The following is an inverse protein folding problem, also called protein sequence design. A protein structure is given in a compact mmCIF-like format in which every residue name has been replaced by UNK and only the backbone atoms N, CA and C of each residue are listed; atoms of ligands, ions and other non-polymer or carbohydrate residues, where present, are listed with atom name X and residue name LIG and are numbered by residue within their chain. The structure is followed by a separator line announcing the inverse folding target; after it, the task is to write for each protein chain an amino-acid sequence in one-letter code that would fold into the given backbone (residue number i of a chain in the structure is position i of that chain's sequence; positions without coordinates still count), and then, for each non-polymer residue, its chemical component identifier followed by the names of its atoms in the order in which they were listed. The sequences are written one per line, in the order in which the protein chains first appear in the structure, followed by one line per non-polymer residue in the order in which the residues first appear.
data_IF_142822694786
#
_entry.id   IF_142822694786
#
_cell.length_a   1.000
_cell.length_b   1.000
_cell.length_c   1.000
_cell.angle_alpha   90.00
_cell.angle_beta   90.00
_cell.angle_gamma   90.00
#
_symmetry.space_group_name_H-M   'P 1'
#
loop_
_entity.id
_entity.type
_entity.pdbx_description
1 polymer ?
#
# COMPACT_ATOMS: atom_id res chain seq x y z
N UNK A 1 -12.72 -6.54 28.77
CA UNK A 1 -12.99 -5.77 27.80
C UNK A 1 -12.01 -6.32 26.49
N UNK A 2 -12.49 -6.42 25.39
CA UNK A 2 -11.30 -6.80 24.27
C UNK A 2 -10.21 -5.36 24.17
N UNK A 3 -9.41 -5.89 23.93
CA UNK A 3 -8.37 -4.78 23.94
C UNK A 3 -8.39 -3.86 22.72
N UNK A 4 -7.68 -2.53 22.50
CA UNK A 4 -8.37 -1.56 21.29
C UNK A 4 -7.70 -2.67 20.17
N UNK A 5 -7.03 -2.73 19.84
CA UNK A 5 -6.12 -3.88 18.34
C UNK A 5 -7.39 -4.80 18.06
N UNK A 6 -8.27 -5.94 18.69
CA UNK A 6 -9.26 -6.76 18.63
C UNK A 6 -10.12 -5.99 18.22
N UNK A 7 -11.00 -4.78 19.05
CA UNK A 7 -11.76 -4.16 18.70
C UNK A 7 -11.31 -3.05 17.36
N UNK A 8 -10.59 -2.86 17.08
CA UNK A 8 -10.45 -2.07 15.79
C UNK A 8 -10.39 -3.32 14.69
N UNK A 9 -9.72 -4.65 14.62
CA UNK A 9 -9.88 -5.73 13.22
C UNK A 9 -11.78 -6.42 13.85
N UNK A 10 -12.35 -6.25 14.92
CA UNK A 10 -13.81 -6.27 14.66
C UNK A 10 -14.43 -5.70 14.07
N UNK A 11 -14.07 -4.47 14.18
CA UNK A 11 -14.77 -3.19 13.17
C UNK A 11 -14.10 -2.99 11.72
N UNK A 12 -12.78 -3.17 11.36
CA UNK A 12 -12.39 -3.73 10.31
C UNK A 12 -13.20 -4.51 9.20
N UNK A 13 -13.58 -5.87 10.07
CA UNK A 13 -14.59 -6.63 9.45
C UNK A 13 -15.75 -6.90 9.50
N UNK A 14 -16.62 -5.88 10.37
CA UNK A 14 -17.74 -5.47 10.04
C UNK A 14 -18.21 -5.34 9.23
N UNK A 15 -19.45 -6.35 8.76
CA UNK A 15 -20.16 -5.69 7.39
C UNK A 15 -19.18 -5.77 6.50
N UNK A 16 -18.23 -6.32 6.58
CA UNK A 16 -16.92 -6.29 5.29
C UNK A 16 -17.79 -6.94 4.38
N UNK A 17 -18.36 -6.69 2.81
CA UNK A 17 -19.11 -7.59 1.25
C UNK A 17 -18.76 -6.82 0.57
N UNK A 18 -17.91 -7.20 -0.10
CA UNK A 18 -17.59 -6.87 -1.61
C UNK A 18 -17.62 -8.25 -2.55
N UNK A 19 -18.20 -7.33 -3.56
CA UNK A 19 -18.93 -9.10 -4.75
C UNK A 19 -17.50 -8.86 -5.42
N UNK A 20 -17.00 -10.34 -5.63
CA UNK A 20 -15.79 -10.57 -6.20
C UNK A 20 -15.82 -10.13 -7.64
N UNK A 21 -14.54 -9.92 -8.21
CA UNK A 21 -14.44 -9.17 -9.80
C UNK A 21 -13.48 -10.34 -10.48
N UNK A 22 -14.08 -11.05 -11.16
CA UNK A 22 -13.79 -12.48 -11.80
C UNK A 22 -13.20 -11.61 -12.99
N UNK A 23 -11.74 -11.58 -13.34
CA UNK A 23 -10.79 -10.63 -14.62
C UNK A 23 -11.30 -11.74 -15.73
N UNK A 24 -11.62 -10.79 -16.86
CA UNK A 24 -11.14 -11.55 -18.07
C UNK A 24 -10.05 -11.81 -18.62
N UNK A 25 -9.61 -12.66 -19.36
CA UNK A 25 -8.25 -13.05 -20.22
C UNK A 25 -8.40 -11.73 -20.85
N UNK A 26 -6.67 -11.21 -21.29
CA UNK A 26 -6.60 -9.88 -22.03
C UNK A 26 -5.16 -10.64 -22.85
N UNK A 27 -5.45 -11.03 -24.16
CA UNK A 27 -4.21 -10.87 -25.00
C UNK A 27 -3.24 -10.34 -25.00
N UNK A 28 -3.37 -8.79 -24.57
CA UNK A 28 -2.26 -8.34 -24.46
C UNK A 28 -1.67 -8.21 -22.92
N UNK A 29 -2.29 -8.23 -22.06
CA UNK A 29 -1.58 -8.55 -20.50
C UNK A 29 -1.14 -9.87 -20.59
N UNK A 30 -1.22 -10.98 -21.45
CA UNK A 30 -1.13 -12.41 -21.53
C UNK A 30 0.15 -12.43 -22.03
N UNK A 31 0.51 -11.63 -23.32
CA UNK A 31 1.73 -11.46 -23.84
C UNK A 31 2.82 -11.19 -22.82
N UNK A 32 2.18 -10.32 -22.42
CA UNK A 32 2.98 -9.05 -21.20
C UNK A 32 3.97 -10.19 -19.91
N UNK A 33 2.85 -10.88 -19.36
CA UNK A 33 3.21 -12.03 -18.61
C UNK A 33 3.58 -12.88 -18.98
N UNK A 34 3.86 -13.21 -20.19
CA UNK A 34 4.49 -14.48 -20.85
C UNK A 34 6.38 -14.01 -20.75
N UNK A 35 6.24 -12.87 -20.83
CA UNK A 35 7.52 -12.40 -20.80
C UNK A 35 8.27 -12.43 -19.31
N UNK A 36 7.51 -12.89 -18.51
CA UNK A 36 7.84 -13.26 -17.06
C UNK A 36 7.77 -11.91 -16.48
N UNK A 37 6.74 -10.73 -16.42
CA UNK A 37 6.30 -9.54 -15.73
C UNK A 37 4.91 -10.12 -14.63
N UNK A 38 4.95 -9.58 -13.55
CA UNK A 38 3.99 -9.77 -12.62
C UNK A 38 3.30 -8.01 -12.87
N UNK A 39 1.67 -8.97 -13.15
CA UNK A 39 0.78 -7.30 -13.44
C UNK A 39 0.05 -6.54 -11.79
N UNK A 40 0.33 -5.07 -11.83
CA UNK A 40 -0.22 -4.76 -10.38
C UNK A 40 -1.18 -3.60 -11.12
N UNK A 41 -1.84 -3.73 -10.13
CA UNK A 41 -2.71 -2.23 -10.39
C UNK A 41 -2.42 -1.04 -9.81
N UNK A 42 -2.18 0.38 -10.30
CA UNK A 42 -1.88 1.50 -8.92
C UNK A 42 -3.07 2.14 -8.65
N UNK A 43 -4.08 2.06 -7.96
CA UNK A 43 -5.51 2.44 -7.98
C UNK A 43 -5.86 2.34 -6.46
N UNK A 44 -6.22 3.15 -5.84
CA UNK A 44 -6.96 2.93 -4.81
C UNK A 44 -8.95 3.14 -5.29
N UNK A 45 -8.57 3.48 -6.44
CA UNK A 45 -10.26 3.67 -7.09
C UNK A 45 -10.65 2.53 -7.60
N UNK A 46 -11.54 1.70 -6.92
CA UNK A 46 -12.63 0.20 -6.57
C UNK A 46 -13.27 0.28 -7.99
N UNK A 47 -13.83 1.42 -8.81
CA UNK A 47 -14.22 1.22 -9.58
C UNK A 47 -13.39 1.47 -11.29
N UNK A 48 -12.48 2.63 -11.28
CA UNK A 48 -10.90 2.17 -11.63
C UNK A 48 -10.99 0.68 -12.13
N UNK A 49 -10.54 -0.03 -11.01
CA UNK A 49 -9.99 -1.60 -10.20
C UNK A 49 -10.95 -2.12 -11.47
N UNK A 50 -12.06 -2.35 -10.90
CA UNK A 50 -13.16 -3.07 -11.77
C UNK A 50 -12.93 -2.73 -13.01
N UNK A 51 -12.94 -1.48 -13.60
CA UNK A 51 -12.48 -1.78 -14.55
C UNK A 51 -11.39 -2.04 -15.80
N UNK A 52 -10.63 -1.81 -14.82
CA UNK A 52 -9.00 -2.37 -15.31
C UNK A 52 -8.71 -3.87 -15.19
N UNK A 53 -9.66 -4.59 -14.38
CA UNK A 53 -9.24 -5.59 -13.53
C UNK A 53 -8.96 -6.92 -14.76
N UNK A 54 -8.12 -7.80 -14.95
CA UNK A 54 -7.60 -8.71 -15.86
C UNK A 54 -7.30 -10.34 -15.25
N UNK A 55 -7.98 -11.20 -15.92
CA UNK A 55 -7.42 -12.64 -15.23
C UNK A 55 -5.99 -12.71 -15.03
N UNK A 56 -4.98 -11.57 -15.61
CA UNK A 56 -3.45 -12.12 -15.90
C UNK A 56 -2.96 -10.91 -14.25
N UNK A 57 -3.61 -9.99 -13.79
CA UNK A 57 -3.18 -9.28 -12.74
C UNK A 57 -2.93 -10.10 -11.68
N UNK A 58 -1.83 -9.80 -10.40
CA UNK A 58 -2.09 -10.72 -9.22
C UNK A 58 -2.21 -9.45 -8.28
N UNK A 59 -1.96 -8.48 -7.94
CA UNK A 59 -2.10 -7.37 -7.36
C UNK A 59 -2.70 -5.92 -7.20
N UNK A 60 -2.85 -5.05 -6.17
CA UNK A 60 -3.05 -3.33 -6.38
C UNK A 60 -2.06 -3.27 -5.18
N UNK A 61 -1.85 -1.82 -5.99
CA UNK A 61 -1.24 -1.19 -5.15
C UNK A 61 -1.74 0.51 -4.07
N UNK A 62 -1.74 0.92 -3.42
CA UNK A 62 -2.42 1.64 -2.85
C UNK A 62 -1.51 2.51 -2.10
N UNK A 63 -1.44 4.09 -1.83
CA UNK A 63 -1.09 5.05 -0.98
C UNK A 63 -1.62 6.09 -0.59
N UNK A 64 -0.95 7.22 0.18
CA UNK A 64 -1.49 7.57 1.05
C UNK A 64 -2.58 8.59 0.22
N UNK A 65 -2.32 9.40 -0.74
CA UNK A 65 -2.75 10.14 -2.01
C UNK A 65 -3.94 9.26 -2.64
N UNK A 66 -4.02 7.77 -3.06
CA UNK A 66 -5.20 7.46 -4.09
C UNK A 66 -6.11 7.39 -2.56
N UNK A 67 -5.57 6.77 -1.49
CA UNK A 67 -6.79 6.68 0.19
C UNK A 67 -7.22 8.00 0.06
N UNK A 68 -6.43 8.62 0.07
CA UNK A 68 -7.33 9.91 0.70
C UNK A 68 -8.40 10.53 -1.02
N UNK A 69 -8.21 10.47 -2.42
CA UNK A 69 -8.77 10.47 -2.97
C UNK A 69 -10.22 9.73 -2.91
N UNK A 70 -10.48 8.36 -2.43
CA UNK A 70 -10.91 7.80 -1.78
C UNK A 70 -12.18 8.27 -0.71
N UNK A 71 -11.47 8.58 0.27
CA UNK A 71 -12.18 9.20 1.69
C UNK A 71 -12.59 10.73 0.62
N UNK A 72 -12.16 11.35 0.40
CA UNK A 72 -13.07 12.75 -0.38
C UNK A 72 -14.16 11.84 -1.34
N UNK A 73 -14.27 10.64 -1.49
CA UNK A 73 -15.72 11.01 -2.45
C UNK A 73 -16.55 10.52 -1.18
N UNK A 74 -16.62 10.33 0.15
CA UNK A 74 -17.71 10.38 1.31
C UNK A 74 -18.09 9.22 1.38
N UNK A 75 -17.33 8.23 0.57
CA UNK A 75 -17.87 6.33 1.02
C UNK A 75 -17.29 6.38 2.39
N UNK A 76 -16.44 7.00 3.04
CA UNK A 76 -15.94 6.36 4.75
C UNK A 76 -16.69 7.48 5.84
N UNK A 77 -17.57 8.56 5.32
CA UNK A 77 -18.36 9.44 6.12
C UNK A 77 -18.40 9.14 8.01
N UNK A 78 -19.28 7.52 7.43
CA UNK A 78 -19.83 7.31 8.31
C UNK A 78 -18.93 6.22 8.94
N UNK A 79 -18.20 5.63 8.35
CA UNK A 79 -17.00 4.54 9.19
C UNK A 79 -15.76 5.90 9.88
N UNK A 80 -15.41 6.62 9.48
CA UNK A 80 -14.90 7.66 10.14
C UNK A 80 -15.51 8.39 11.16
N UNK A 81 -16.52 8.27 11.36
CA UNK A 81 -17.93 8.69 12.56
C UNK A 81 -17.81 7.39 13.52
N UNK A 82 -17.65 6.21 12.96
CA UNK A 82 -17.69 5.22 14.41
C UNK A 82 -16.42 5.04 14.74
N UNK A 83 -15.45 5.05 13.64
CA UNK A 83 -14.20 4.92 13.88
C UNK A 83 -13.39 5.91 15.12
N UNK A 84 -14.17 6.74 15.47
CA UNK A 84 -13.84 7.87 16.25
C UNK A 84 -14.35 7.41 17.70
N UNK A 85 -15.33 7.22 17.56
CA UNK A 85 -15.44 6.07 18.76
C UNK A 85 -15.12 4.95 19.38
N UNK A 86 -14.27 4.06 18.92
CA UNK A 86 -13.69 3.12 18.95
C UNK A 86 -12.32 3.78 19.83
N UNK A 87 -11.86 5.01 19.07
CA UNK A 87 -10.26 5.61 19.52
C UNK A 87 -10.48 6.81 20.27
N UNK A 88 -11.88 6.93 21.18
CA UNK A 88 -12.32 8.28 22.08
C UNK A 88 -10.90 8.41 23.36
N UNK A 89 -10.46 7.24 23.76
CA UNK A 89 -9.74 7.59 24.78
C UNK A 89 -8.30 8.25 24.44
N UNK A 90 -8.06 8.15 23.24
CA UNK A 90 -6.73 8.12 22.72
C UNK A 90 -6.45 10.21 22.45
N UNK A 91 -5.02 10.36 22.61
CA UNK A 91 -5.23 11.96 22.49
C UNK A 91 -5.25 12.07 21.18
N UNK A 92 -5.28 13.58 20.16
CA UNK A 92 -5.98 14.06 19.04
C UNK A 92 -5.21 13.50 18.21
N UNK A 93 -3.61 14.01 18.24
CA UNK A 93 -2.51 13.26 17.49
C UNK A 93 -2.82 11.89 17.09
N UNK A 94 -2.29 10.82 18.20
CA UNK A 94 -2.72 9.65 18.24
C UNK A 94 -4.17 8.87 17.33
N UNK A 95 -5.26 9.52 18.10
CA UNK A 95 -6.48 8.93 17.01
C UNK A 95 -6.94 9.49 15.79
N UNK A 96 -6.06 10.76 15.24
CA UNK A 96 -5.78 10.91 13.59
C UNK A 96 -5.10 9.59 13.15
N UNK A 97 -3.79 9.44 13.72
CA UNK A 97 -3.04 8.32 13.32
C UNK A 97 -3.71 7.19 13.14
N UNK A 98 -4.64 6.26 14.28
CA UNK A 98 -5.10 5.11 14.36
C UNK A 98 -6.37 4.91 13.23
N UNK A 99 -7.21 6.41 13.24
CA UNK A 99 -8.32 6.59 12.05
C UNK A 99 -7.98 6.19 10.70
N UNK A 100 -6.23 6.75 10.21
CA UNK A 100 -5.91 7.23 9.27
C UNK A 100 -5.18 5.19 8.72
N UNK A 101 -4.67 4.74 9.91
CA UNK A 101 -4.42 3.33 9.84
C UNK A 101 -5.53 2.41 9.44
N UNK A 102 -6.74 2.36 10.52
CA UNK A 102 -7.91 1.94 10.04
C UNK A 102 -8.99 2.41 8.42
N UNK A 103 -9.11 3.37 7.92
CA UNK A 103 -9.17 3.82 6.63
C UNK A 103 -8.63 2.75 5.74
N UNK A 104 -6.57 3.20 5.88
CA UNK A 104 -6.37 2.43 4.51
C UNK A 104 -6.03 0.97 4.95
N UNK A 105 -6.56 0.29 6.16
CA UNK A 105 -6.81 -1.32 6.71
C UNK A 105 -8.38 -1.61 6.12
N UNK A 106 -9.22 -0.97 6.03
CA UNK A 106 -10.54 -0.99 5.68
C UNK A 106 -10.83 -0.92 4.04
N UNK A 107 -9.98 -0.32 3.35
CA UNK A 107 -9.56 0.31 1.95
C UNK A 107 -9.40 -0.92 1.47
N UNK A 108 -7.93 -1.26 2.04
CA UNK A 108 -6.76 -2.83 1.62
C UNK A 108 -8.30 -3.95 1.82
N UNK A 109 -8.81 -4.21 2.79
CA UNK A 109 -9.68 -5.27 2.89
C UNK A 109 -10.85 -5.18 1.56
N UNK A 110 -11.26 -4.29 1.60
CA UNK A 110 -12.53 -4.23 0.19
C UNK A 110 -11.90 -4.42 -1.20
N UNK A 111 -10.86 -4.14 -1.37
CA UNK A 111 -9.60 -4.39 -2.12
C UNK A 111 -9.68 -5.80 -2.63
N UNK A 112 -8.75 -6.23 -1.25
CA UNK A 112 -8.33 -7.70 -1.52
C UNK A 112 -9.11 -8.85 -1.27
N UNK A 113 -10.92 -8.40 -0.77
CA UNK A 113 -11.72 -9.13 -0.88
C UNK A 113 -12.54 -9.06 -2.50
N UNK A 114 -12.32 -7.68 -3.00
CA UNK A 114 -13.29 -7.69 -4.37
C UNK A 114 -12.28 -8.44 -4.87
N UNK A 115 -10.77 -8.12 -5.56
CA UNK A 115 -10.22 -8.73 -7.04
C UNK A 115 -9.31 -10.32 -6.73
N UNK A 116 -9.41 -10.58 -4.74
CA UNK A 116 -8.45 -12.06 -4.60
C UNK A 116 -7.49 -11.78 -4.98
N UNK A 117 -6.62 -10.68 -5.30
CA UNK A 117 -5.22 -10.49 -5.19
C UNK A 117 -4.38 -10.23 -4.10
N UNK A 118 -3.15 -9.67 -4.04
CA UNK A 118 -2.36 -9.25 -3.18
C UNK A 118 -2.60 -7.62 -2.76
N UNK A 119 -2.51 -7.23 -1.68
CA UNK A 119 -2.57 -5.65 -1.97
C UNK A 119 -1.56 -4.53 -0.99
N UNK A 120 -0.69 -3.93 -1.69
CA UNK A 120 0.53 -3.36 -0.97
C UNK A 120 -0.09 -2.08 -0.06
N UNK A 121 -0.78 -2.31 1.00
CA UNK A 121 -0.92 -0.89 2.01
C UNK A 121 0.10 0.23 2.29
N UNK A 122 0.22 1.37 2.32
CA UNK A 122 1.54 2.20 2.70
C UNK A 122 1.03 2.57 4.19
N UNK A 123 2.26 2.60 4.76
CA UNK A 123 2.23 3.37 5.91
C UNK A 123 1.66 4.47 5.94
N UNK A 124 1.54 5.53 7.33
CA UNK A 124 1.17 6.60 6.98
C UNK A 124 2.57 7.45 6.75
N UNK A 125 2.43 8.41 6.47
CA UNK A 125 3.73 9.33 6.31
C UNK A 125 4.57 10.24 7.45
N UNK A 126 3.56 10.13 8.81
CA UNK A 126 4.24 10.49 9.62
C UNK A 126 5.29 9.45 10.45
N UNK A 127 4.87 8.09 10.26
CA UNK A 127 5.64 7.29 10.67
C UNK A 127 7.33 7.16 9.84
N UNK A 128 7.13 7.28 8.64
CA UNK A 128 8.61 7.49 7.55
C UNK A 128 9.83 7.42 8.76
N UNK A 129 9.66 8.31 9.85
CA UNK A 129 11.11 8.36 10.65
C UNK A 129 11.18 8.06 12.23
N UNK A 130 9.81 7.16 12.07
CA UNK A 130 9.75 6.47 13.53
C UNK A 130 9.55 4.91 13.43
N UNK A 131 11.09 4.38 13.75
CA UNK A 131 11.25 3.16 13.66
C UNK A 131 10.22 2.09 14.25
N UNK A 132 9.56 2.88 15.67
CA UNK A 132 8.70 1.78 16.86
C UNK A 132 7.13 2.16 15.54
N UNK A 133 7.12 3.31 15.18
CA UNK A 133 5.50 3.16 14.71
C UNK A 133 5.80 2.46 13.34
N UNK A 134 6.63 2.40 12.56
CA UNK A 134 6.30 1.69 11.14
C UNK A 134 6.68 -0.01 11.84
N UNK A 135 7.15 -0.74 12.91
CA UNK A 135 7.17 -1.89 13.31
C UNK A 135 5.54 -2.17 13.80
N UNK A 136 4.84 -1.28 14.70
CA UNK A 136 4.07 -1.42 15.13
C UNK A 136 2.95 -1.18 14.32
N UNK A 137 2.50 -0.13 13.55
CA UNK A 137 1.51 -0.57 12.23
C UNK A 137 1.78 -1.59 10.84
N UNK A 138 2.84 -1.80 11.17
CA UNK A 138 3.28 -2.85 9.89
C UNK A 138 2.89 -4.02 10.52
N UNK A 139 2.80 -4.48 11.58
CA UNK A 139 2.67 -5.53 12.02
C UNK A 139 0.97 -5.89 12.53
N UNK A 140 0.42 -4.64 12.77
CA UNK A 140 -0.91 -4.70 12.76
C UNK A 140 -1.86 -4.53 11.40
N UNK A 141 -1.31 -4.30 10.39
CA UNK A 141 -1.16 -4.47 9.08
C UNK A 141 -1.51 -6.19 8.44
N UNK A 142 -0.14 -6.65 9.11
CA UNK A 142 -0.02 -8.05 8.64
C UNK A 142 -1.23 -8.91 9.35
N UNK A 143 -1.48 -8.90 10.99
CA UNK A 143 -2.33 -9.28 11.66
C UNK A 143 -4.16 -9.07 11.05
N UNK A 144 -4.21 -8.16 10.43
CA UNK A 144 -5.46 -7.96 9.86
C UNK A 144 -5.56 -9.11 8.77
N UNK A 145 -4.87 -8.97 7.67
CA UNK A 145 -4.54 -9.84 6.40
C UNK A 145 -3.77 -10.28 5.95
N UNK A 146 -3.18 -10.90 6.95
CA UNK A 146 -1.81 -11.96 6.54
C UNK A 146 -1.58 -12.19 5.14
N UNK A 147 -2.55 -12.99 4.70
CA UNK A 147 -2.19 -13.36 3.23
C UNK A 147 -2.37 -12.87 2.26
N UNK A 148 -3.21 -11.55 2.47
CA UNK A 148 -2.81 -10.91 0.90
C UNK A 148 -2.45 -9.11 1.21
N UNK A 149 -2.02 -8.62 2.55
CA UNK A 149 -1.61 -7.56 3.01
C UNK A 149 0.25 -7.34 2.51
N UNK A 150 0.82 -6.88 1.96
CA UNK A 150 2.21 -6.43 1.55
C UNK A 150 2.43 -4.90 2.35
N UNK A 151 2.77 -4.74 3.58
CA UNK A 151 3.41 -3.41 3.84
C UNK A 151 4.06 -2.60 3.27
N UNK A 152 3.37 -1.24 2.68
CA UNK A 152 4.54 -0.29 2.11
C UNK A 152 5.22 0.79 2.65
N UNK A 153 6.54 0.60 2.39
CA UNK A 153 7.28 0.87 3.30
C UNK A 153 8.27 2.47 2.61
N UNK A 154 8.23 3.18 3.24
CA UNK A 154 9.01 5.39 2.51
C UNK A 154 10.44 4.57 2.59
N UNK A 155 11.00 4.54 1.64
CA UNK A 155 12.21 5.02 1.39
C UNK A 155 13.16 6.18 2.08
N UNK A 156 13.57 6.07 3.65
CA UNK A 156 14.25 6.42 4.62
C UNK A 156 15.44 5.87 5.35
N UNK A 157 16.34 6.46 6.26
CA UNK A 157 16.87 5.66 6.83
C UNK A 157 16.27 4.67 7.77
N UNK A 158 15.07 5.36 8.55
CA UNK A 158 14.76 4.79 9.29
C UNK A 158 13.83 3.65 8.62
N UNK A 159 13.35 3.90 7.91
CA UNK A 159 12.93 2.69 7.03
C UNK A 159 13.05 1.99 6.75
N UNK A 160 14.36 1.99 6.84
CA UNK A 160 15.45 0.62 6.26
C UNK A 160 15.58 -0.18 7.44
N UNK A 161 15.18 -0.10 8.56
CA UNK A 161 15.65 -0.32 9.87
C UNK A 161 14.32 -1.15 10.70
N UNK A 162 13.07 -0.36 10.19
CA UNK A 162 11.76 -0.73 10.27
C UNK A 162 11.47 -1.81 9.35
N UNK A 163 11.86 -1.00 8.22
CA UNK A 163 11.35 -2.77 7.15
C UNK A 163 12.26 -4.32 7.42
N UNK A 164 13.78 -4.02 7.77
CA UNK A 164 14.09 -5.13 8.32
C UNK A 164 13.58 -5.84 9.24
N UNK A 165 12.96 -5.12 10.38
CA UNK A 165 12.48 -5.70 11.70
C UNK A 165 11.20 -6.44 11.32
N UNK A 166 10.21 -5.34 10.01
CA UNK A 166 9.06 -6.34 9.80
C UNK A 166 9.52 -7.74 8.64
N UNK A 167 10.42 -7.94 8.16
CA UNK A 167 10.92 -8.87 7.11
C UNK A 167 11.13 -9.78 8.76
N UNK A 168 12.16 -9.63 9.59
CA UNK A 168 12.31 -10.43 10.53
C UNK A 168 11.53 -11.19 10.87
N UNK A 169 10.07 -10.12 11.28
CA UNK A 169 8.94 -10.75 11.67
C UNK A 169 8.09 -11.33 11.21
N UNK A 170 8.21 -11.87 9.45
CA UNK A 170 7.79 -12.44 8.69
C UNK A 170 6.58 -11.61 7.83
N UNK A 171 6.62 -10.52 8.24
CA UNK A 171 6.05 -9.50 7.44
C UNK A 171 6.38 -8.94 5.89
N UNK A 172 5.42 -9.40 5.14
CA UNK A 172 5.89 -9.11 3.49
C UNK A 172 5.67 -7.03 3.57
N UNK A 173 7.28 -7.31 2.67
CA UNK A 173 7.40 -5.71 2.73
C UNK A 173 7.63 -4.60 1.15
N UNK A 174 7.06 -4.03 0.91
CA UNK A 174 7.32 -3.46 -0.10
C UNK A 174 7.61 -1.78 0.00
N UNK A 175 9.18 -1.63 -0.26
CA UNK A 175 9.38 -0.21 -0.44
C UNK A 175 9.24 0.55 -1.49
N UNK A 176 8.72 1.92 -0.98
CA UNK A 176 8.24 2.79 -2.20
C UNK A 176 9.08 4.22 -1.86
N UNK A 177 9.51 4.71 -2.67
CA UNK A 177 9.77 5.88 -3.48
C UNK A 177 11.63 6.06 -3.26
N UNK A 178 12.30 5.00 -4.25
CA UNK A 178 13.16 4.59 -4.62
C UNK A 178 13.34 5.40 -6.07
N UNK A 179 14.44 5.70 -6.63
CA UNK A 179 14.46 6.36 -7.85
C UNK A 179 15.41 5.86 -8.68
N UNK A 180 15.89 4.96 -8.48
CA UNK A 180 17.12 3.71 -9.12
C UNK A 180 17.73 2.75 -8.79
N UNK A 181 18.18 1.52 -9.85
CA UNK A 181 17.74 0.56 -9.68
C UNK A 181 19.11 0.43 -8.24
N UNK A 182 20.16 1.59 -8.44
CA UNK A 182 21.35 1.42 -7.29
C UNK A 182 20.71 1.33 -5.42
N UNK A 183 19.74 2.56 -5.26
CA UNK A 183 19.25 2.56 -4.28
C UNK A 183 18.54 0.92 -3.68
N UNK A 184 17.28 0.40 -5.24
CA UNK A 184 17.62 -0.89 -4.92
C UNK A 184 18.32 -1.88 -4.32
N UNK A 185 19.56 -1.97 -5.26
CA UNK A 185 20.26 -3.27 -4.67
C UNK A 185 20.90 -2.93 -2.96
N UNK A 186 20.87 -0.91 -3.01
CA UNK A 186 21.34 -1.45 -1.08
C UNK A 186 20.35 -1.48 -0.72
N UNK A 187 18.74 -1.51 -0.75
CA UNK A 187 17.89 -1.96 0.00
C UNK A 187 17.60 -3.11 0.32
N UNK A 188 17.50 -4.07 -0.89
CA UNK A 188 17.97 -5.73 -0.79
C UNK A 188 18.97 -5.96 -0.51
N UNK A 189 19.88 -5.57 0.22
CA UNK A 189 21.53 -6.13 1.15
C UNK A 189 20.75 -5.82 2.51
N UNK A 190 20.12 -4.57 2.23
CA UNK A 190 19.98 -4.10 3.93
C UNK A 190 18.75 -4.50 4.83
N UNK A 191 17.41 -4.68 4.03
CA UNK A 191 16.35 -4.26 4.38
C UNK A 191 15.93 -5.87 4.08
N UNK A 192 16.23 -6.10 2.94
CA UNK A 192 15.66 -7.75 2.63
C UNK A 192 14.35 -7.78 2.25
N UNK A 193 13.33 -6.87 1.72
CA UNK A 193 12.20 -6.74 1.16
C UNK A 193 11.52 -7.73 0.14
N UNK A 194 10.17 -8.24 0.05
CA UNK A 194 9.81 -8.75 -0.82
C UNK A 194 9.57 -8.00 -2.13
N UNK A 195 9.43 -7.06 -1.99
CA UNK A 195 9.51 -5.91 -3.09
C UNK A 195 10.20 -4.62 -2.92
N UNK A 196 10.43 -3.68 -4.25
CA UNK A 196 11.17 -2.55 -4.24
C UNK A 196 10.60 -1.93 -5.36
N UNK A 197 10.88 -0.61 -5.47
CA UNK A 197 10.08 0.25 -6.47
C UNK A 197 11.16 1.53 -7.26
N UNK A 198 10.93 1.70 -8.53
CA UNK A 198 11.37 2.84 -8.95
C UNK A 198 10.33 3.86 -9.73
N UNK A 199 10.28 4.90 -9.45
CA UNK A 199 9.77 5.84 -9.53
C UNK A 199 9.62 6.93 -10.93
N UNK A 200 9.61 5.72 -11.70
CA UNK A 200 10.09 5.96 -13.56
C UNK A 200 9.69 7.80 -13.73
N UNK A 201 8.29 7.78 -13.49
CA UNK A 201 7.45 8.85 -14.15
C UNK A 201 8.08 10.36 -13.40
N UNK A 202 8.34 9.84 -11.85
CA UNK A 202 8.65 11.21 -11.05
C UNK A 202 10.46 11.72 -11.53
N UNK A 203 11.25 10.32 -11.94
CA UNK A 203 12.72 10.78 -12.68
C UNK A 203 12.21 11.99 -14.10
N UNK A 204 11.59 11.30 -14.75
CA UNK A 204 11.13 11.81 -15.96
C UNK A 204 10.58 13.59 -15.83
N UNK A 205 9.61 13.39 -14.86
CA UNK A 205 9.06 14.86 -14.02
C UNK A 205 10.22 15.56 -14.14
N UNK A 206 10.82 15.39 -12.82
CA UNK A 206 12.25 16.00 -12.50
C UNK A 206 13.11 16.48 -13.45
N UNK A 207 13.55 15.69 -14.54
CA UNK A 207 14.55 16.02 -15.93
C UNK A 207 13.82 17.11 -16.89
N UNK A 208 12.32 17.34 -17.08
CA UNK A 208 11.54 17.73 -17.68
C UNK A 208 11.83 19.57 -16.98
N UNK A 209 11.40 19.32 -15.74
CA UNK A 209 11.30 21.11 -15.03
C UNK A 209 12.43 21.26 -14.34
N UNK A 210 13.76 20.97 -14.50
CA UNK A 210 15.22 21.31 -14.50
C UNK A 210 15.57 21.30 -15.73
N UNK A 211 14.96 21.35 -17.06
CA UNK A 211 15.63 21.47 -18.26
C UNK A 211 16.95 20.68 -18.61
N UNK A 212 16.91 19.40 -18.21
CA UNK A 212 18.01 18.46 -18.32
C UNK A 212 17.46 17.52 -19.51
N UNK A 213 16.22 17.57 -20.50
CA UNK A 213 15.48 16.71 -21.14
C UNK A 213 14.00 16.98 -21.23
N UNK A 214 13.87 15.62 -21.81
CA UNK A 214 11.89 15.96 -22.92
C UNK A 214 11.48 14.90 -21.38
N UNK A 215 12.76 14.55 -20.82
CA UNK A 215 12.10 13.02 -19.91
C UNK A 215 11.49 11.70 -19.97
N UNK A 216 11.36 11.52 -21.76
CA UNK A 216 11.18 10.42 -22.03
C UNK A 216 12.35 9.39 -21.50
N UNK A 217 11.81 7.97 -21.67
CA UNK A 217 13.06 6.96 -21.36
C UNK A 217 13.59 7.29 -19.70
N UNK A 218 13.41 7.97 -19.05
CA UNK A 218 13.95 8.60 -18.36
C UNK A 218 14.10 7.19 -16.83
N UNK A 219 15.07 6.51 -16.86
CA UNK A 219 15.69 5.44 -15.59
C UNK A 219 14.94 3.99 -16.56
N UNK A 220 14.86 4.12 -18.12
CA UNK A 220 14.42 2.92 -18.76
C UNK A 220 15.20 2.02 -18.73
N UNK A 221 16.40 2.99 -18.86
CA UNK A 221 18.01 1.94 -19.81
C UNK A 221 18.81 1.75 -18.47
N UNK A 222 18.37 1.22 -17.34
CA UNK A 222 19.41 1.06 -16.12
C UNK A 222 19.49 -0.88 -16.26
#
# INVERSE_FOLDING_TARGET
MADLNTRISDFLWANLSEKHVNGKKDPFWQALKDTGTELWLDTGDIEEAEANWSAEMSALTTNNTLLNNEIQKGIYDIFVSEARHIVHDLPLETKVKEIAFMLNARHGLRLASKFGGLVSVELHTDLAHDIKGIEFYGKRYHEICPDQFIVKVPYTAEGLIGAKRLREAGVRVNFTLEFSARQNVIVTRTAQPDYVNVFLGRVGAFMMDNKLGDGSGAGEMA
#
